data_IF_459095867887
#
_entry.id   IF_459095867887
#
_cell.length_a   1.000
_cell.length_b   1.000
_cell.length_c   1.000
_cell.angle_alpha   90.00
_cell.angle_beta   90.00
_cell.angle_gamma   90.00
#
_symmetry.space_group_name_H-M   'P 1'
#
loop_
_entity.id
_entity.type
_entity.pdbx_description
1 polymer ?
#
# COMPACT_ATOMS: atom_id res chain seq x y z
N UNK A 1 -20.98 3.67 -10.89
CA UNK A 1 -19.52 3.95 -11.18
C UNK A 1 -19.33 5.27 -10.71
N UNK A 2 -19.10 5.52 -9.05
CA UNK A 2 -19.29 6.66 -8.73
C UNK A 2 -17.42 6.32 -7.55
N UNK A 3 -16.26 6.24 -7.85
CA UNK A 3 -14.87 6.40 -6.64
C UNK A 3 -13.70 6.82 -7.04
N UNK A 4 -13.89 7.76 -8.23
CA UNK A 4 -12.57 8.59 -7.67
C UNK A 4 -12.32 9.30 -7.62
N UNK A 5 -11.90 10.31 -6.33
CA UNK A 5 -11.73 12.07 -6.50
C UNK A 5 -10.94 11.72 -7.52
N UNK A 6 -11.69 13.03 -8.54
CA UNK A 6 -10.82 13.96 -9.64
C UNK A 6 -9.58 14.70 -9.09
N UNK A 7 -9.56 15.20 -7.81
CA UNK A 7 -8.33 15.50 -7.32
C UNK A 7 -8.02 14.78 -5.97
N UNK A 8 -6.60 14.73 -5.51
CA UNK A 8 -6.27 15.04 -4.26
C UNK A 8 -6.00 16.11 -3.92
N UNK A 9 -6.79 16.99 -3.09
CA UNK A 9 -6.97 17.84 -2.42
C UNK A 9 -6.03 17.89 -1.78
N UNK A 10 -4.91 19.02 -1.34
CA UNK A 10 -4.09 19.32 0.36
C UNK A 10 -5.51 18.52 1.41
N UNK A 11 -6.47 19.08 1.69
CA UNK A 11 -6.94 18.37 2.83
C UNK A 11 -7.36 16.65 2.56
N UNK A 12 -7.60 16.46 1.32
CA UNK A 12 -7.46 15.18 1.77
C UNK A 12 -5.81 14.15 2.47
N UNK A 13 -4.77 14.99 1.68
CA UNK A 13 -3.71 14.77 1.65
C UNK A 13 -3.16 15.35 3.65
N UNK A 14 -3.77 16.14 4.13
CA UNK A 14 -3.90 15.80 5.73
C UNK A 14 -4.46 15.13 6.46
N UNK A 15 -5.81 14.86 5.80
CA UNK A 15 -6.67 13.55 6.49
C UNK A 15 -5.64 12.32 6.31
N UNK A 16 -5.41 11.74 5.08
CA UNK A 16 -4.59 10.98 4.92
C UNK A 16 -3.31 10.99 6.29
N UNK A 17 -2.55 11.85 6.32
CA UNK A 17 -1.56 11.53 7.29
C UNK A 17 -1.54 12.15 8.48
N UNK A 18 -2.70 12.54 9.27
CA UNK A 18 -3.43 12.47 10.65
C UNK A 18 -3.80 11.12 10.54
N UNK A 19 -4.53 10.29 10.13
CA UNK A 19 -5.32 9.13 10.27
C UNK A 19 -3.73 8.02 10.27
N UNK A 20 -2.58 8.14 9.65
CA UNK A 20 -1.40 7.32 9.30
C UNK A 20 -0.84 7.83 10.69
N UNK A 21 -0.53 8.96 11.09
CA UNK A 21 0.26 9.49 12.42
C UNK A 21 -0.56 8.95 13.76
N UNK A 22 -2.11 8.94 13.73
CA UNK A 22 -2.75 8.37 14.62
C UNK A 22 -3.09 6.91 14.62
N UNK A 23 -3.12 5.99 13.77
CA UNK A 23 -2.45 4.62 13.56
C UNK A 23 -1.33 4.05 14.20
N UNK A 24 0.04 4.82 13.89
CA UNK A 24 0.86 4.49 14.26
C UNK A 24 1.38 5.33 15.99
N UNK A 25 0.76 6.64 16.74
CA UNK A 25 0.68 6.73 18.17
C UNK A 25 0.12 5.25 18.64
N UNK A 26 -0.66 4.19 17.82
CA UNK A 26 -1.55 3.58 18.54
C UNK A 26 -1.26 1.98 18.45
N UNK A 27 -0.80 2.17 17.14
CA UNK A 27 -0.16 0.44 17.23
C UNK A 27 1.09 -0.45 17.95
N UNK A 28 1.45 0.25 18.60
CA UNK A 28 1.93 -0.27 19.82
C UNK A 28 1.49 -0.72 21.29
N UNK A 29 0.19 -0.09 21.24
CA UNK A 29 -0.72 -0.79 22.59
C UNK A 29 -1.36 -1.58 21.68
N UNK A 30 -1.92 -1.80 20.36
CA UNK A 30 -2.44 -3.07 19.65
C UNK A 30 -1.61 -4.17 20.06
N UNK A 31 -0.44 -4.08 19.49
CA UNK A 31 0.53 -5.07 20.21
C UNK A 31 0.77 -5.36 21.36
N UNK A 32 0.93 -4.43 21.99
CA UNK A 32 0.99 -4.75 23.35
C UNK A 32 -0.45 -5.67 24.54
N UNK A 33 -1.31 -4.99 23.56
CA UNK A 33 -2.67 -6.18 24.36
C UNK A 33 -3.12 -7.02 23.46
N UNK A 34 -1.91 -7.37 22.45
CA UNK A 34 -1.93 -9.07 22.19
C UNK A 34 -2.84 -8.94 20.39
N UNK A 35 -3.22 -7.97 20.24
CA UNK A 35 -4.29 -7.79 19.17
C UNK A 35 -3.92 -7.98 17.70
N UNK A 36 -2.76 -7.97 17.59
CA UNK A 36 -2.14 -8.22 16.25
C UNK A 36 -2.02 -9.74 16.30
N UNK A 37 -2.81 -10.64 15.50
CA UNK A 37 -2.76 -11.72 15.33
C UNK A 37 -2.26 -12.17 13.76
N UNK A 38 -1.36 -12.84 13.20
CA UNK A 38 -1.36 -13.79 12.16
C UNK A 38 -2.34 -14.44 11.74
N UNK A 39 -3.11 -14.17 9.87
CA UNK A 39 -4.26 -14.81 9.73
C UNK A 39 -4.28 -16.31 9.65
N UNK A 40 -2.98 -16.95 9.30
CA UNK A 40 -3.12 -18.52 9.31
C UNK A 40 -2.74 -19.30 10.34
N UNK A 41 -1.54 -18.73 11.32
CA UNK A 41 -1.28 -19.05 12.30
C UNK A 41 -2.09 -18.42 14.04
N UNK A 42 -2.89 -17.86 14.14
CA UNK A 42 -3.62 -16.95 14.74
C UNK A 42 -2.86 -16.77 16.26
N UNK A 43 -1.34 -16.59 15.79
CA UNK A 43 -0.66 -16.40 17.21
C UNK A 43 -0.27 -15.03 17.29
N UNK A 44 -0.25 -14.72 18.46
CA UNK A 44 0.11 -13.15 18.12
C UNK A 44 1.62 -12.50 18.09
N UNK A 45 1.21 -11.65 17.20
CA UNK A 45 2.69 -11.08 16.16
C UNK A 45 3.07 -10.04 17.38
N UNK A 46 4.67 -10.04 17.38
CA UNK A 46 5.14 -9.46 18.21
C UNK A 46 5.90 -8.00 18.04
N UNK A 47 5.50 -7.94 16.35
CA UNK A 47 5.94 -6.82 15.63
C UNK A 47 4.91 -6.21 14.50
N UNK A 48 4.87 -5.01 13.96
CA UNK A 48 3.86 -4.63 13.15
C UNK A 48 5.07 -4.38 11.59
N UNK A 49 5.01 -5.75 11.04
CA UNK A 49 6.25 -5.15 9.60
C UNK A 49 4.73 -6.15 8.37
N UNK A 50 3.89 -5.40 8.09
CA UNK A 50 3.15 -4.89 7.05
C UNK A 50 3.68 -3.95 6.32
N UNK A 51 4.08 -4.74 5.15
CA UNK A 51 4.66 -3.75 4.00
C UNK A 51 4.17 -2.78 3.50
N UNK A 52 2.98 -3.04 3.03
CA UNK A 52 1.91 -2.59 2.84
C UNK A 52 1.46 -1.00 3.71
N UNK A 53 1.26 -1.60 4.67
CA UNK A 53 1.03 0.07 5.45
C UNK A 53 1.97 0.82 5.63
N UNK A 54 2.98 0.38 5.75
CA UNK A 54 5.14 1.29 5.61
C UNK A 54 4.46 1.82 4.27
N UNK A 55 4.21 1.34 3.44
CA UNK A 55 4.55 1.95 2.01
C UNK A 55 3.53 3.28 1.86
N UNK A 56 2.03 3.05 2.89
CA UNK A 56 1.25 4.46 2.68
C UNK A 56 2.02 5.67 3.08
N UNK A 57 3.24 5.68 3.71
CA UNK A 57 3.94 6.70 4.26
C UNK A 57 4.09 7.67 3.03
N UNK A 58 4.74 6.40 1.99
CA UNK A 58 5.45 7.30 0.74
C UNK A 58 4.32 8.08 -0.33
N UNK A 59 3.16 7.84 0.32
CA UNK A 59 1.89 8.02 -0.76
C UNK A 59 1.65 9.77 -0.62
N UNK A 60 1.40 9.79 0.74
CA UNK A 60 1.30 11.72 0.66
C UNK A 60 2.49 12.56 0.11
N UNK A 61 3.60 12.06 0.53
CA UNK A 61 4.61 12.91 -0.45
C UNK A 61 5.33 12.56 -1.43
N UNK A 62 4.57 11.63 -2.23
CA UNK A 62 4.22 11.08 -3.46
C UNK A 62 3.60 12.05 -4.82
N UNK A 63 2.40 11.72 -3.83
CA UNK A 63 1.36 13.10 -4.60
C UNK A 63 1.61 14.26 -4.95
N UNK A 64 2.73 14.94 -3.75
CA UNK A 64 3.25 16.21 -3.79
C UNK A 64 4.33 16.37 -4.73
N UNK A 65 4.92 15.51 -5.10
CA UNK A 65 6.17 15.34 -5.99
C UNK A 65 5.84 15.37 -7.44
N UNK A 66 4.51 14.68 -7.80
CA UNK A 66 3.94 13.95 -9.05
C UNK A 66 3.25 14.67 -9.82
N UNK A 67 1.97 15.00 -8.75
CA UNK A 67 1.12 16.02 -8.72
C UNK A 67 -0.31 15.12 -9.97
N UNK A 68 0.53 14.02 -10.18
CA UNK A 68 -0.49 13.69 -11.50
C UNK A 68 -0.98 12.09 -10.42
N UNK A 69 -2.74 12.36 -10.11
CA UNK A 69 -3.44 11.28 -9.50
C UNK A 69 -3.29 10.19 -10.59
N UNK A 70 -3.42 10.45 -11.75
CA UNK A 70 -3.66 8.90 -12.88
C UNK A 70 -2.20 7.69 -12.39
N UNK A 71 -1.00 8.54 -12.18
CA UNK A 71 -0.58 7.22 -12.16
C UNK A 71 -0.35 6.85 -10.63
N UNK A 72 -1.40 6.96 -9.69
CA UNK A 72 -1.71 6.08 -8.37
C UNK A 72 -3.37 5.77 -8.74
N UNK A 73 -3.82 5.85 -9.71
CA UNK A 73 -5.03 4.83 -9.88
C UNK A 73 -4.91 3.44 -10.01
N UNK A 74 -5.76 2.87 -9.72
CA UNK A 74 -5.40 1.14 -9.73
C UNK A 74 -5.21 0.89 -11.14
N UNK A 75 -6.11 1.17 -11.83
CA UNK A 75 -5.67 0.85 -13.36
C UNK A 75 -4.39 1.18 -14.02
N UNK A 76 -3.94 2.64 -13.83
CA UNK A 76 -2.53 2.73 -13.82
C UNK A 76 -1.42 1.91 -12.98
N UNK A 77 -1.82 1.92 -11.91
CA UNK A 77 -0.62 1.10 -10.89
C UNK A 77 -0.80 -0.19 -11.68
N UNK A 78 -1.83 -0.83 -12.06
CA UNK A 78 -2.25 -2.19 -12.59
C UNK A 78 -1.62 -2.40 -13.91
N UNK A 79 -1.83 -1.32 -15.10
CA UNK A 79 -0.60 -1.39 -15.92
C UNK A 79 0.65 -1.36 -15.99
N UNK A 80 1.38 -0.35 -15.02
CA UNK A 80 2.81 -0.21 -14.59
C UNK A 80 3.32 -1.88 -14.34
N UNK A 81 2.56 -2.48 -13.23
CA UNK A 81 2.81 -3.21 -12.69
C UNK A 81 3.00 -4.76 -14.16
N UNK A 82 1.71 -4.96 -15.05
CA UNK A 82 1.93 -5.53 -15.89
C UNK A 82 3.06 -5.28 -17.05
N UNK A 83 3.36 -4.26 -17.29
CA UNK A 83 4.33 -3.71 -18.05
C UNK A 83 5.55 -4.25 -17.39
N UNK A 84 6.35 -3.88 -16.33
CA UNK A 84 7.41 -3.70 -15.93
C UNK A 84 7.76 -5.14 -14.62
N UNK A 85 6.55 -5.80 -14.50
CA UNK A 85 7.00 -7.03 -13.16
C UNK A 85 6.77 -7.73 -14.48
N UNK A 86 5.35 -8.32 -14.68
CA UNK A 86 4.36 -9.56 -15.03
C UNK A 86 5.14 -9.64 -16.58
N UNK A 87 5.18 -9.27 -17.75
CA UNK A 87 5.78 -8.82 -19.16
C UNK A 87 7.53 -9.32 -18.94
N UNK A 88 7.99 -8.67 -18.24
CA UNK A 88 9.70 -9.04 -18.09
C UNK A 88 9.99 -10.12 -17.36
N UNK A 89 8.69 -10.73 -16.00
CA UNK A 89 9.59 -12.07 -15.72
C UNK A 89 9.06 -13.31 -16.49
N UNK A 90 7.67 -13.08 -17.19
CA UNK A 90 7.57 -14.12 -18.16
C UNK A 90 8.80 -14.16 -19.66
N UNK A 91 9.39 -13.13 -19.60
CA UNK A 91 10.66 -13.10 -20.36
C UNK A 91 11.90 -13.57 -20.41
N UNK A 92 12.30 -13.64 -18.87
CA UNK A 92 13.73 -13.70 -18.69
C UNK A 92 13.87 -14.83 -17.55
N UNK A 93 13.01 -16.05 -17.64
CA UNK A 93 13.60 -16.81 -16.67
C UNK A 93 12.78 -18.31 -16.80
N UNK A 94 11.39 -18.11 -18.09
CA UNK A 94 10.10 -19.05 -18.07
C UNK A 94 9.64 -19.91 -16.84
N UNK A 95 10.23 -19.06 -15.85
CA UNK A 95 9.06 -19.76 -14.66
C UNK A 95 7.81 -18.80 -13.74
N UNK A 96 7.00 -19.54 -14.44
CA UNK A 96 5.35 -18.52 -13.85
C UNK A 96 5.19 -18.20 -12.40
N UNK A 97 6.27 -16.91 -12.32
CA UNK A 97 5.63 -15.93 -10.79
C UNK A 97 4.58 -15.61 -11.00
N UNK A 98 3.47 -15.96 -11.71
CA UNK A 98 2.27 -14.93 -11.85
C UNK A 98 1.73 -14.96 -10.42
N UNK A 99 1.71 -16.20 -9.53
CA UNK A 99 1.10 -17.09 -8.77
C UNK A 99 1.32 -16.29 -7.40
N UNK A 100 2.85 -15.23 -7.49
CA UNK A 100 3.51 -14.59 -6.44
C UNK A 100 3.37 -13.23 -6.33
N UNK A 101 3.39 -12.94 -7.70
CA UNK A 101 3.19 -11.33 -8.28
C UNK A 101 1.73 -11.12 -8.07
N UNK A 102 1.20 -10.91 -6.86
CA UNK A 102 -0.59 -10.44 -6.53
C UNK A 102 -1.67 -10.91 -7.60
#
# INVERSE_FOLDING_TARGET
YLSQATTITSMTRDKIRASLQEFHNHKDALIKNGLHHGEKTKHVLKHWHIPKLELMQSVTPSVERVSSILQWSADMTEHAHIEVIKDPTSTTNNHNYNSQIC
#
